data_IF_586649041669
#
_entry.id   IF_586649041669
#
_cell.length_a   1.000
_cell.length_b   1.000
_cell.length_c   1.000
_cell.angle_alpha   90.00
_cell.angle_beta   90.00
_cell.angle_gamma   90.00
#
_symmetry.space_group_name_H-M   'P 1'
#
loop_
_entity.id
_entity.type
_entity.pdbx_description
1 polymer ?
#
# COMPACT_ATOMS: atom_id res chain seq x y z
N UNK A 1 -41.42 -26.83 56.16
CA UNK A 1 -40.69 -27.42 55.61
C UNK A 1 -41.52 -27.20 54.16
N UNK A 2 -40.82 -26.63 52.78
CA UNK A 2 -41.65 -27.18 51.65
C UNK A 2 -40.47 -27.61 50.47
N UNK A 3 -41.03 -28.80 49.97
CA UNK A 3 -41.15 -29.37 48.91
C UNK A 3 -40.72 -28.16 47.90
N UNK A 4 -39.10 -28.37 47.38
CA UNK A 4 -38.88 -27.92 45.70
C UNK A 4 -38.78 -28.65 44.78
N UNK A 5 -39.98 -28.61 44.32
CA UNK A 5 -39.82 -29.72 42.77
C UNK A 5 -38.89 -29.55 41.59
N UNK A 6 -37.47 -30.51 41.26
CA UNK A 6 -36.95 -29.57 40.61
C UNK A 6 -37.79 -30.20 38.65
N UNK A 7 -36.94 -28.94 37.90
CA UNK A 7 -37.46 -29.19 36.72
C UNK A 7 -36.67 -29.26 35.82
N UNK A 8 -37.09 -30.36 34.92
CA UNK A 8 -35.66 -31.24 34.16
C UNK A 8 -36.01 -29.99 33.14
N UNK A 9 -34.96 -29.19 32.48
CA UNK A 9 -35.10 -28.87 30.84
C UNK A 9 -34.59 -30.23 30.23
N UNK A 10 -35.23 -29.67 28.70
CA UNK A 10 -35.04 -30.37 27.87
C UNK A 10 -33.55 -30.64 26.58
N UNK A 11 -33.11 -31.60 26.66
CA UNK A 11 -31.67 -31.76 26.17
C UNK A 11 -32.35 -30.77 24.31
N UNK A 12 -31.52 -29.87 24.43
CA UNK A 12 -31.06 -29.15 22.87
C UNK A 12 -29.65 -29.75 22.58
N UNK A 13 -30.44 -30.70 21.16
CA UNK A 13 -29.33 -31.27 20.12
C UNK A 13 -28.77 -29.81 19.58
N UNK A 14 -27.27 -29.75 20.16
CA UNK A 14 -26.27 -28.78 19.23
C UNK A 14 -26.03 -29.66 18.01
N UNK A 15 -26.76 -28.97 16.68
CA UNK A 15 -26.77 -29.14 15.37
C UNK A 15 -25.51 -28.49 15.09
N UNK A 16 -23.90 -29.14 15.45
CA UNK A 16 -22.88 -28.81 14.78
C UNK A 16 -23.06 -28.37 13.25
N UNK A 17 -23.49 -26.89 13.02
CA UNK A 17 -23.15 -26.17 11.67
C UNK A 17 -22.07 -26.07 11.54
N UNK A 18 -21.08 -26.96 10.86
CA UNK A 18 -19.79 -26.48 10.46
C UNK A 18 -19.48 -25.54 9.24
N UNK A 19 -20.06 -24.45 9.06
CA UNK A 19 -19.83 -23.74 8.30
C UNK A 19 -18.36 -23.69 7.77
N UNK A 20 -17.86 -24.55 6.71
CA UNK A 20 -16.61 -24.53 6.48
C UNK A 20 -16.69 -23.07 5.40
N UNK A 21 -16.22 -22.07 6.05
CA UNK A 21 -16.07 -20.59 5.29
C UNK A 21 -14.87 -21.40 4.27
N UNK A 22 -14.34 -21.76 3.27
CA UNK A 22 -13.58 -22.05 2.33
C UNK A 22 -13.55 -20.16 2.19
N UNK A 23 -12.74 -19.61 2.73
CA UNK A 23 -12.13 -17.89 2.32
C UNK A 23 -11.16 -18.44 1.54
N UNK A 24 -11.71 -17.88 0.31
CA UNK A 24 -10.68 -18.25 -1.14
C UNK A 24 -9.50 -16.81 -0.97
N UNK A 25 -8.10 -17.78 -0.57
CA UNK A 25 -7.18 -16.78 -0.68
C UNK A 25 -7.25 -16.26 -1.68
N UNK A 26 -6.11 -15.00 -1.20
CA UNK A 26 -6.19 -14.14 -2.72
C UNK A 26 -5.22 -14.57 -3.81
N UNK A 27 -4.12 -15.18 -3.10
CA UNK A 27 -3.22 -15.86 -4.11
C UNK A 27 -4.33 -16.97 -5.31
N UNK A 28 -5.44 -17.47 -5.15
CA UNK A 28 -6.50 -18.02 -6.42
C UNK A 28 -6.59 -17.43 -7.31
N UNK A 29 -6.75 -15.91 -6.95
CA UNK A 29 -7.07 -15.25 -8.23
C UNK A 29 -6.01 -14.33 -8.65
N UNK A 30 -4.81 -14.66 -8.58
CA UNK A 30 -3.53 -14.02 -9.17
C UNK A 30 -3.06 -15.39 -10.01
N UNK A 31 -3.25 -14.69 -11.57
CA UNK A 31 -2.44 -15.26 -12.42
C UNK A 31 -1.44 -14.82 -12.45
N UNK A 32 0.44 -15.31 -11.98
CA UNK A 32 1.17 -15.05 -11.78
C UNK A 32 1.86 -15.16 -13.21
N UNK A 33 2.00 -14.23 -13.98
CA UNK A 33 2.42 -14.09 -15.55
C UNK A 33 4.08 -14.29 -15.05
N UNK A 34 4.53 -15.60 -15.47
CA UNK A 34 5.60 -16.18 -15.68
C UNK A 34 6.93 -15.13 -15.85
N UNK A 35 7.83 -14.61 -15.37
CA UNK A 35 8.46 -13.23 -16.13
C UNK A 35 9.67 -14.74 -17.10
N UNK A 36 9.51 -13.20 -17.95
CA UNK A 36 10.41 -14.40 -19.63
C UNK A 36 11.57 -14.96 -19.30
N UNK A 37 12.30 -14.47 -17.68
CA UNK A 37 13.76 -15.45 -17.36
C UNK A 37 13.28 -15.16 -15.82
N UNK A 38 13.45 -16.04 -14.72
CA UNK A 38 13.36 -16.20 -13.14
C UNK A 38 15.00 -15.39 -13.46
N UNK A 39 14.46 -14.22 -12.34
CA UNK A 39 15.60 -13.60 -11.98
C UNK A 39 16.16 -13.82 -11.11
N UNK A 40 17.37 -14.22 -10.76
CA UNK A 40 18.23 -14.41 -9.45
C UNK A 40 18.10 -13.57 -8.25
N UNK A 41 17.38 -13.95 -7.27
CA UNK A 41 17.49 -13.19 -5.77
C UNK A 41 18.51 -13.20 -5.21
N UNK A 42 19.11 -12.12 -4.41
CA UNK A 42 19.77 -12.09 -3.92
C UNK A 42 19.61 -11.08 -2.55
N UNK A 43 19.91 -11.89 -1.01
CA UNK A 43 19.61 -11.16 0.41
C UNK A 43 19.98 -9.56 0.22
N UNK A 44 19.34 -8.61 0.27
CA UNK A 44 19.47 -7.50 0.76
C UNK A 44 19.07 -7.23 2.56
N UNK A 45 19.64 -6.30 2.88
CA UNK A 45 19.73 -5.81 4.25
C UNK A 45 20.27 -4.96 4.78
N UNK A 46 19.62 -3.65 5.48
CA UNK A 46 19.78 -2.55 5.89
C UNK A 46 19.80 -2.45 7.74
N UNK A 47 19.64 -1.31 8.40
CA UNK A 47 19.25 -1.42 9.79
C UNK A 47 17.58 -1.75 10.31
N UNK A 48 16.74 -1.26 9.13
CA UNK A 48 15.24 -1.35 9.00
C UNK A 48 14.83 -2.47 8.42
N UNK A 49 15.07 -3.13 7.58
CA UNK A 49 14.71 -4.20 6.96
C UNK A 49 15.59 -5.32 6.38
N UNK A 50 15.48 -6.53 5.91
CA UNK A 50 15.93 -7.53 4.97
C UNK A 50 14.63 -7.93 4.19
N UNK A 51 15.35 -8.06 2.91
CA UNK A 51 14.37 -8.84 1.99
C UNK A 51 15.38 -9.52 0.84
N UNK A 52 14.92 -10.33 0.18
CA UNK A 52 15.16 -10.65 -1.34
C UNK A 52 14.75 -10.00 -2.46
N UNK A 53 15.98 -9.57 -3.14
CA UNK A 53 15.77 -8.14 -4.42
C UNK A 53 16.14 -8.75 -5.47
N UNK A 54 15.87 -8.72 -6.76
CA UNK A 54 16.60 -9.17 -7.97
C UNK A 54 18.06 -8.40 -7.98
N UNK A 55 18.94 -9.47 -8.43
CA UNK A 55 20.44 -9.30 -8.61
C UNK A 55 20.22 -8.05 -9.77
N UNK A 56 21.27 -6.96 -9.23
CA UNK A 56 21.26 -5.67 -10.01
C UNK A 56 20.90 -4.47 -9.73
N UNK A 57 19.13 -4.62 -9.00
CA UNK A 57 18.53 -3.56 -8.78
C UNK A 57 18.78 -3.38 -7.70
N UNK A 58 18.78 -1.81 -7.58
CA UNK A 58 18.70 -0.75 -6.66
C UNK A 58 17.92 -0.10 -5.59
N UNK A 59 18.83 -0.08 -4.25
CA UNK A 59 17.63 0.10 -3.32
C UNK A 59 17.49 1.69 -2.46
N UNK A 60 16.68 2.31 -2.28
CA UNK A 60 16.91 3.50 -1.44
C UNK A 60 15.71 3.28 -0.32
N UNK A 61 15.75 3.90 1.02
CA UNK A 61 15.12 3.92 1.85
C UNK A 61 15.29 5.03 2.69
N UNK A 62 14.10 5.65 3.39
CA UNK A 62 13.46 6.50 4.42
C UNK A 62 13.46 6.11 5.40
N UNK A 63 14.19 7.05 6.31
CA UNK A 63 13.56 6.67 7.61
C UNK A 63 12.99 8.37 8.43
N UNK A 64 12.10 8.13 9.00
CA UNK A 64 11.28 9.10 9.77
C UNK A 64 12.47 9.24 10.77
N UNK A 65 12.31 11.29 11.38
CA UNK A 65 13.33 11.65 12.78
C UNK A 65 13.22 11.25 14.04
N UNK A 66 11.92 10.22 14.09
CA UNK A 66 12.43 8.67 15.36
C UNK A 66 13.00 7.46 15.10
N UNK A 67 14.01 7.62 13.30
CA UNK A 67 14.41 6.53 13.64
C UNK A 67 13.29 5.57 12.98
N UNK A 68 12.49 5.59 12.75
CA UNK A 68 11.29 4.56 12.23
C UNK A 68 11.69 5.02 10.53
N UNK A 69 11.25 3.50 9.71
CA UNK A 69 10.82 3.33 8.36
C UNK A 69 10.31 3.90 8.05
N UNK A 70 10.46 5.20 6.85
CA UNK A 70 9.41 5.36 6.01
C UNK A 70 8.74 5.20 5.16
N UNK A 71 9.60 4.53 3.34
CA UNK A 71 9.33 4.03 2.60
C UNK A 71 10.50 3.77 2.13
N UNK A 72 10.74 2.33 1.59
CA UNK A 72 11.49 1.94 0.25
C UNK A 72 11.11 2.05 -0.84
N UNK A 73 12.17 2.31 -1.73
CA UNK A 73 12.06 2.11 -2.86
C UNK A 73 12.78 1.11 -3.70
N UNK A 74 12.87 -0.44 -3.99
CA UNK A 74 13.41 -0.95 -4.93
C UNK A 74 13.06 -0.94 -6.56
N UNK A 75 14.29 -0.90 -7.21
CA UNK A 75 14.16 -0.91 -8.57
C UNK A 75 15.30 -1.09 -9.60
N UNK A 76 14.64 -1.20 -10.62
CA UNK A 76 15.75 -1.46 -11.61
C UNK A 76 16.27 -0.57 -12.36
N UNK A 77 17.65 -0.21 -12.31
CA UNK A 77 18.49 1.42 -12.42
C UNK A 77 18.49 1.28 -13.82
N UNK A 78 18.13 0.09 -14.94
CA UNK A 78 18.10 0.15 -16.58
C UNK A 78 16.48 0.05 -16.69
N UNK A 79 15.31 0.09 -16.24
CA UNK A 79 14.30 -0.09 -16.58
C UNK A 79 13.41 0.37 -14.79
N UNK A 80 13.16 1.73 -14.75
CA UNK A 80 12.62 1.97 -13.45
C UNK A 80 11.12 1.33 -13.43
N UNK A 81 10.45 1.32 -14.44
CA UNK A 81 9.29 0.96 -14.39
C UNK A 81 8.90 -0.75 -13.32
N UNK A 82 10.31 -1.01 -13.72
CA UNK A 82 9.82 -2.67 -12.99
C UNK A 82 10.54 -1.89 -11.14
N UNK A 83 9.54 -1.75 -10.56
CA UNK A 83 9.86 -1.59 -9.36
C UNK A 83 8.90 -2.02 -8.54
N UNK A 84 9.62 -1.80 -6.96
CA UNK A 84 8.73 -2.03 -5.75
C UNK A 84 8.58 -1.05 -5.00
N UNK A 85 7.58 -0.09 -4.78
CA UNK A 85 7.72 0.87 -4.04
C UNK A 85 6.72 0.40 -3.26
N UNK A 86 6.83 1.11 -1.34
CA UNK A 86 6.52 0.68 0.07
C UNK A 86 6.98 1.94 0.65
N UNK A 87 5.25 2.85 1.09
CA UNK A 87 5.41 3.78 1.84
C UNK A 87 4.64 3.37 3.31
N UNK A 88 5.18 3.49 4.36
CA UNK A 88 4.41 3.27 5.48
C UNK A 88 3.38 4.33 5.70
N UNK A 89 3.55 5.59 5.48
CA UNK A 89 2.57 6.49 5.91
C UNK A 89 2.71 7.34 4.43
N UNK A 90 2.00 7.70 3.81
CA UNK A 90 1.64 8.92 2.60
C UNK A 90 1.11 10.27 3.51
N UNK A 91 2.46 11.07 3.73
CA UNK A 91 2.10 12.27 4.50
C UNK A 91 3.35 13.31 3.89
N UNK A 92 2.75 14.37 3.77
CA UNK A 92 1.70 15.63 4.25
C UNK A 92 0.51 14.81 3.16
N UNK A 93 -0.40 14.49 3.51
CA UNK A 93 -2.34 14.68 2.56
C UNK A 93 -3.36 15.75 3.46
N UNK A 94 -3.73 16.57 2.70
CA UNK A 94 -5.21 17.07 3.30
C UNK A 94 -6.58 16.91 2.59
N UNK A 95 -7.43 16.89 3.27
CA UNK A 95 -8.75 16.46 2.80
C UNK A 95 -9.07 17.54 1.87
N UNK A 96 -9.07 19.38 2.36
CA UNK A 96 -9.22 20.13 2.17
C UNK A 96 -8.49 21.54 1.94
N UNK A 97 -8.54 22.11 0.91
CA UNK A 97 -7.76 23.24 0.61
C UNK A 97 -7.30 24.35 2.12
N UNK A 98 -8.31 24.25 3.13
CA UNK A 98 -8.39 25.27 3.94
C UNK A 98 -7.19 24.98 5.55
N UNK A 99 -7.10 23.68 5.43
CA UNK A 99 -6.30 22.46 6.09
C UNK A 99 -4.77 22.47 5.52
N UNK A 100 -4.66 22.34 4.09
CA UNK A 100 -3.45 22.76 3.35
C UNK A 100 -2.83 24.17 3.14
N UNK A 101 -3.67 25.08 3.71
CA UNK A 101 -3.30 26.61 3.48
C UNK A 101 -3.14 26.86 5.15
N UNK A 102 -3.95 26.32 5.99
CA UNK A 102 -3.19 26.49 7.55
C UNK A 102 -1.52 25.77 7.62
N UNK A 103 -1.86 24.39 7.27
CA UNK A 103 -0.57 24.02 7.29
C UNK A 103 0.98 24.48 6.42
N UNK A 104 0.56 25.25 5.15
CA UNK A 104 1.38 26.16 4.39
C UNK A 104 1.97 26.72 5.19
N UNK A 105 1.56 27.59 5.90
CA UNK A 105 2.04 28.46 7.22
C UNK A 105 3.27 28.13 7.80
N UNK A 106 4.15 27.21 8.01
CA UNK A 106 4.89 26.26 8.66
C UNK A 106 5.71 25.80 7.58
N UNK A 107 5.57 25.27 6.57
CA UNK A 107 6.37 24.85 5.51
C UNK A 107 5.64 25.25 4.18
N UNK A 108 6.61 25.39 3.50
CA UNK A 108 6.20 25.34 1.89
C UNK A 108 5.99 24.15 1.22
N UNK A 109 6.32 22.88 1.66
CA UNK A 109 6.23 21.90 0.74
C UNK A 109 4.30 21.32 1.31
N UNK A 110 4.11 21.72 2.54
CA UNK A 110 2.64 21.79 2.68
C UNK A 110 1.83 22.30 1.60
N UNK A 111 2.49 23.84 1.39
CA UNK A 111 1.38 24.33 0.03
C UNK A 111 1.29 23.45 -1.08
N UNK A 112 2.30 22.72 -1.11
CA UNK A 112 2.42 22.16 -2.81
C UNK A 112 1.88 20.86 -2.42
N UNK A 113 1.60 20.35 -1.58
CA UNK A 113 0.95 19.02 -1.24
C UNK A 113 -0.08 18.86 -1.96
N UNK A 114 -0.88 17.88 -2.19
CA UNK A 114 -2.30 17.70 -3.36
C UNK A 114 -3.44 17.68 -1.99
N UNK A 115 -4.76 17.38 -2.51
CA UNK A 115 -5.82 17.11 -1.36
C UNK A 115 -6.36 15.87 -2.26
N UNK A 116 -6.35 15.12 -1.38
CA UNK A 116 -6.99 13.74 -1.31
C UNK A 116 -8.50 13.95 -0.98
N UNK A 117 -9.54 14.10 -1.93
CA UNK A 117 -10.89 14.43 -1.76
C UNK A 117 -11.68 12.59 -1.65
N UNK A 118 -10.91 12.15 -3.19
CA UNK A 118 -11.61 10.84 -2.74
C UNK A 118 -10.82 9.89 -1.83
N UNK A 119 -10.83 9.56 -0.96
CA UNK A 119 -10.50 8.75 0.11
C UNK A 119 -10.73 6.84 -0.53
N UNK A 120 -9.54 7.13 -1.47
CA UNK A 120 -9.47 5.36 -1.50
C UNK A 120 -8.31 5.20 -2.41
N UNK A 121 -7.95 4.05 -3.01
CA UNK A 121 -6.47 3.22 -4.00
C UNK A 121 -6.42 4.26 -4.87
N UNK A 122 -6.86 4.28 -5.77
CA UNK A 122 -7.84 5.05 -7.19
C UNK A 122 -7.55 6.36 -6.70
N UNK A 123 -8.36 7.17 -5.82
CA UNK A 123 -8.07 8.68 -5.18
C UNK A 123 -6.66 9.30 -4.95
N UNK A 124 -5.88 8.10 -3.99
CA UNK A 124 -4.42 8.57 -4.25
C UNK A 124 -3.53 8.28 -5.17
N UNK A 125 -4.13 7.62 -6.30
CA UNK A 125 -2.58 7.49 -7.59
C UNK A 125 -3.91 8.40 -8.50
N UNK A 126 -4.62 8.82 -8.54
CA UNK A 126 -5.14 10.29 -9.13
C UNK A 126 -4.37 11.42 -9.10
N UNK A 127 -3.76 11.84 -7.67
CA UNK A 127 -3.73 13.16 -7.08
C UNK A 127 -1.66 12.41 -6.75
N UNK A 128 -1.17 11.24 -7.36
CA UNK A 128 0.24 10.77 -7.04
C UNK A 128 1.13 11.56 -7.69
N UNK A 129 1.10 11.90 -8.93
CA UNK A 129 2.22 12.74 -9.66
C UNK A 129 2.28 13.77 -8.91
N UNK A 130 1.09 14.70 -8.56
CA UNK A 130 1.14 16.01 -7.57
C UNK A 130 2.48 15.76 -6.22
N UNK A 131 1.70 14.89 -5.54
CA UNK A 131 2.24 13.80 -4.83
C UNK A 131 3.75 13.88 -4.62
N UNK A 132 4.12 13.06 -5.58
CA UNK A 132 5.68 12.66 -5.61
C UNK A 132 6.26 13.78 -6.10
N UNK A 133 5.68 14.67 -6.90
CA UNK A 133 6.72 16.11 -7.07
C UNK A 133 7.06 17.04 -5.91
N UNK A 134 5.86 16.85 -5.09
CA UNK A 134 5.70 17.77 -3.61
C UNK A 134 7.38 17.23 -2.86
N UNK A 135 7.36 15.57 -3.12
CA UNK A 135 8.34 14.96 -1.99
C UNK A 135 9.65 15.11 -2.71
N UNK A 136 9.59 15.35 -4.05
CA UNK A 136 10.84 15.12 -4.78
C UNK A 136 11.68 16.17 -4.78
N UNK A 137 10.52 17.29 -4.37
CA UNK A 137 11.51 19.05 -4.36
C UNK A 137 11.52 18.83 -3.14
N UNK A 138 11.64 18.08 -2.53
CA UNK A 138 11.88 18.36 -0.66
C UNK A 138 12.72 17.76 -0.37
N UNK A 139 14.24 18.52 0.28
CA UNK A 139 15.40 17.85 0.69
C UNK A 139 15.14 16.49 1.85
N UNK A 140 14.18 16.57 2.46
CA UNK A 140 14.14 15.36 3.79
C UNK A 140 13.81 14.24 2.53
N UNK A 141 12.71 14.11 1.35
CA UNK A 141 12.60 12.77 1.05
C UNK A 141 13.27 12.32 -0.19
N UNK A 142 13.79 13.86 -0.47
CA UNK A 142 14.44 13.64 -1.86
C UNK A 142 15.51 11.97 -2.44
N UNK A 143 15.81 11.45 -1.21
CA UNK A 143 16.74 10.02 -1.53
C UNK A 143 15.96 8.96 -1.62
N UNK A 144 14.90 9.19 -1.41
CA UNK A 144 13.71 7.74 -1.62
C UNK A 144 13.17 7.88 -3.05
N UNK A 145 13.32 9.03 -3.69
CA UNK A 145 12.80 9.09 -5.25
C UNK A 145 11.65 8.51 -5.76
N UNK A 146 10.42 9.32 -4.94
CA UNK A 146 9.19 8.66 -5.14
C UNK A 146 8.72 8.71 -6.89
N UNK A 147 8.45 7.33 -7.15
CA UNK A 147 8.08 6.79 -8.69
C UNK A 147 7.19 8.11 -9.20
N UNK A 148 7.49 9.00 -10.24
CA UNK A 148 6.45 9.57 -10.18
C UNK A 148 5.19 8.35 -11.57
N UNK A 149 4.17 8.16 -11.34
CA UNK A 149 3.11 7.38 -11.69
C UNK A 149 1.80 7.90 -12.13
N UNK A 150 1.95 7.87 -13.37
CA UNK A 150 0.83 9.10 -14.10
C UNK A 150 -0.01 7.81 -14.79
N UNK A 151 -1.18 8.85 -15.26
CA UNK A 151 -2.14 7.88 -16.45
C UNK A 151 -2.38 6.52 -15.87
N UNK A 152 -2.90 6.57 -14.58
CA UNK A 152 -3.15 5.38 -13.89
C UNK A 152 -5.07 5.22 -13.85
N UNK A 153 -4.57 3.94 -14.83
CA UNK A 153 -6.33 2.73 -14.93
C UNK A 153 -6.19 1.60 -14.47
N UNK A 154 -7.42 1.97 -13.57
CA UNK A 154 -7.46 0.64 -13.06
C UNK A 154 -8.41 -0.76 -14.02
N UNK A 155 -7.34 -1.71 -14.45
CA UNK A 155 -8.19 -3.04 -14.69
C UNK A 155 -8.62 -3.72 -14.13
N UNK A 156 -7.95 -4.31 -13.15
CA UNK A 156 -8.95 -4.99 -11.44
C UNK A 156 -8.93 -4.55 -10.57
N UNK A 157 -9.98 -5.16 -9.64
CA UNK A 157 -10.13 -4.74 -7.99
C UNK A 157 -10.05 -6.08 -7.34
N UNK A 158 -9.02 -6.22 -6.14
CA UNK A 158 -9.44 -7.23 -5.45
C UNK A 158 -9.74 -6.44 -3.57
N UNK A 159 -10.48 -7.23 -3.43
CA UNK A 159 -10.55 -6.90 -1.73
C UNK A 159 -9.47 -7.89 -0.97
N UNK A 160 -8.61 -6.53 -0.28
CA UNK A 160 -7.91 -7.55 1.15
C UNK A 160 -8.58 -8.16 1.89
N UNK A 161 -8.18 -9.18 2.39
CA UNK A 161 -8.65 -9.62 3.00
C UNK A 161 -8.17 -9.95 4.14
N UNK A 162 -6.81 -9.96 4.04
CA UNK A 162 -5.57 -9.71 5.74
C UNK A 162 -5.02 -8.13 6.16
N UNK A 163 -6.15 -8.25 7.43
CA UNK A 163 -6.01 -7.83 8.61
C UNK A 163 -5.34 -6.05 8.84
N UNK A 164 -5.56 -5.82 7.52
CA UNK A 164 -4.50 -4.23 7.36
C UNK A 164 -5.69 -2.74 7.20
N UNK A 165 -7.10 -3.68 7.59
CA UNK A 165 -8.23 -2.34 7.20
C UNK A 165 -7.96 -1.33 8.67
N UNK A 166 -7.61 -1.03 9.75
CA UNK A 166 -7.11 -0.15 10.08
C UNK A 166 -5.87 0.62 10.52
N UNK A 167 -4.98 0.38 9.14
CA UNK A 167 -3.99 1.43 9.02
C UNK A 167 -3.88 1.87 7.50
N UNK A 168 -4.91 1.09 6.47
CA UNK A 168 -4.70 1.50 5.01
C UNK A 168 -5.79 2.36 4.81
N UNK A 169 -5.71 3.15 3.56
CA UNK A 169 -6.30 3.94 3.01
C UNK A 169 -7.97 3.15 2.72
N UNK A 170 -7.27 2.27 2.32
CA UNK A 170 -8.85 1.44 1.25
C UNK A 170 -7.87 -0.08 1.51
N UNK A 171 -9.10 -1.37 1.72
CA UNK A 171 -9.22 -2.53 1.51
C UNK A 171 -8.91 -3.06 0.39
N UNK A 172 -8.71 -2.06 -0.51
CA UNK A 172 -8.86 -2.20 -2.31
C UNK A 172 -7.44 -2.62 -2.51
N UNK A 173 -6.94 -3.96 -3.35
CA UNK A 173 -5.36 -3.91 -4.14
C UNK A 173 -6.28 -3.62 -5.16
N UNK A 174 -5.55 -3.09 -6.53
CA UNK A 174 -5.51 -2.33 -7.50
C UNK A 174 -4.82 -3.10 -8.25
N UNK A 175 -5.42 -3.73 -9.73
CA UNK A 175 -4.11 -3.81 -10.70
C UNK A 175 -4.34 -2.52 -11.60
N UNK A 176 -3.49 -2.47 -12.18
CA UNK A 176 -4.00 -0.96 -12.94
C UNK A 176 -2.63 -0.98 -13.99
N UNK A 177 -2.87 -0.20 -15.10
CA UNK A 177 -1.75 0.30 -16.44
C UNK A 177 -1.32 1.70 -15.96
N UNK A 178 0.02 1.99 -16.04
CA UNK A 178 0.15 3.43 -15.46
C UNK A 178 1.43 3.99 -16.38
N UNK A 179 2.04 5.17 -16.15
CA UNK A 179 2.75 5.55 -17.35
C UNK A 179 3.71 6.13 -16.09
N UNK A 180 5.39 5.58 -16.24
CA UNK A 180 6.20 6.36 -15.31
C UNK A 180 7.46 7.34 -16.35
N UNK A 181 8.05 8.25 -16.59
CA UNK A 181 8.67 8.84 -17.15
C UNK A 181 8.34 8.32 -18.83
N UNK A 182 7.25 8.49 -18.96
CA UNK A 182 7.09 8.05 -20.54
C UNK A 182 6.73 6.33 -20.68
N UNK A 183 6.81 5.63 -20.06
CA UNK A 183 7.14 4.20 -20.13
C UNK A 183 5.99 3.16 -19.73
N UNK A 184 5.00 2.73 -20.63
CA UNK A 184 3.93 2.19 -19.86
C UNK A 184 3.86 1.07 -18.96
N UNK A 185 3.60 0.64 -17.77
CA UNK A 185 3.85 -0.40 -17.26
C UNK A 185 2.36 -0.88 -16.48
N UNK A 186 2.41 -2.24 -16.36
CA UNK A 186 1.39 -2.67 -15.04
C UNK A 186 1.43 -3.25 -13.90
N UNK A 187 1.25 -2.80 -12.98
CA UNK A 187 1.36 -3.20 -11.44
C UNK A 187 0.61 -3.56 -10.72
N UNK A 188 0.31 -3.21 -9.60
CA UNK A 188 0.03 -3.66 -8.47
C UNK A 188 -0.14 -2.63 -7.04
N UNK A 189 -1.31 -2.64 -6.91
CA UNK A 189 -1.41 -1.19 -5.53
C UNK A 189 -2.18 -1.01 -5.14
#
# INVERSE_FOLDING_TARGET
PGSVAAVTAPDEEEGEQTASSTAASVEDSWTVVPLASAQELVPYSCTEFSMNIPEGWSVKSSAMYTGMFHAIHVFDPENPVNQIFFMLKMEPLFSDENSRAMMALSSDLFGKCPILTNVSTQGVFEIFPQFADAMNATADYADIQTPYIADFSVTESFESTQGMSSVAISPSILRADFTQNGTTGEGMF
#
